data_IF_318856708903
#
_entry.id   IF_318856708903
#
_cell.length_a   1.000
_cell.length_b   1.000
_cell.length_c   1.000
_cell.angle_alpha   90.00
_cell.angle_beta   90.00
_cell.angle_gamma   90.00
#
_symmetry.space_group_name_H-M   'P 1'
#
loop_
_entity.id
_entity.type
_entity.pdbx_description
1 polymer ?
#
# COMPACT_ATOMS: atom_id res chain seq x y z
N UNK A 1 -7.17 19.52 14.15
CA UNK A 1 -6.12 18.94 13.98
C UNK A 1 -6.41 17.42 14.48
N UNK A 2 -6.55 16.82 13.66
CA UNK A 2 -6.85 15.16 13.63
C UNK A 2 -6.04 14.70 14.83
N UNK A 3 -6.08 14.23 16.03
CA UNK A 3 -5.36 13.17 16.73
C UNK A 3 -4.67 12.34 16.36
N UNK A 4 -3.51 12.12 16.71
CA UNK A 4 -2.27 11.42 16.56
C UNK A 4 -2.61 10.08 16.70
N UNK A 5 -3.41 9.45 17.45
CA UNK A 5 -4.45 8.13 17.50
C UNK A 5 -4.94 7.63 16.29
N UNK A 6 -6.23 8.71 15.94
CA UNK A 6 -6.66 8.49 14.60
C UNK A 6 -5.74 8.85 13.36
N UNK A 7 -4.90 9.70 13.46
CA UNK A 7 -4.11 9.80 12.13
C UNK A 7 -2.76 8.76 11.66
N UNK A 8 -2.73 8.06 12.72
CA UNK A 8 -1.72 6.97 12.55
C UNK A 8 -2.06 5.72 12.33
N UNK A 9 -3.25 5.01 12.84
CA UNK A 9 -3.61 4.08 11.85
C UNK A 9 -4.49 4.20 10.69
N UNK A 10 -5.08 5.38 10.29
CA UNK A 10 -5.75 6.03 9.30
C UNK A 10 -5.38 5.08 7.81
N UNK A 11 -4.48 5.31 7.39
CA UNK A 11 -4.31 4.67 6.12
C UNK A 11 -4.54 2.89 6.14
N UNK A 12 -3.70 2.36 7.16
CA UNK A 12 -3.97 1.21 7.65
C UNK A 12 -5.66 0.52 7.69
N UNK A 13 -5.75 1.40 8.14
CA UNK A 13 -7.51 1.12 8.66
C UNK A 13 -8.49 1.74 7.77
N UNK A 14 -8.40 2.01 6.32
CA UNK A 14 -8.81 1.87 5.13
C UNK A 14 -8.86 0.95 4.23
N UNK A 15 -6.89 1.02 4.30
CA UNK A 15 -7.10 -0.50 3.51
C UNK A 15 -7.31 -2.13 3.97
N UNK A 16 -7.29 -1.97 4.99
CA UNK A 16 -7.78 -3.28 5.78
C UNK A 16 -9.43 -3.29 5.52
N UNK A 17 -9.71 -2.55 5.76
CA UNK A 17 -11.55 -2.48 5.05
C UNK A 17 -11.64 -2.57 4.06
N UNK A 18 -10.71 -1.87 3.08
CA UNK A 18 -11.20 -2.41 1.45
C UNK A 18 -10.72 -3.72 1.34
N UNK A 19 -9.65 -4.19 2.16
CA UNK A 19 -9.18 -5.65 1.36
C UNK A 19 -10.94 -6.89 2.07
N UNK A 20 -11.23 -6.51 3.28
CA UNK A 20 -12.35 -7.44 3.41
C UNK A 20 -13.04 -7.08 2.49
N UNK A 21 -13.99 -5.85 2.53
CA UNK A 21 -14.85 -5.75 1.49
C UNK A 21 -14.22 -6.40 -0.17
N UNK A 22 -12.95 -6.19 -0.61
CA UNK A 22 -12.90 -6.78 -1.55
C UNK A 22 -12.83 -8.88 -1.52
N UNK A 23 -12.14 -8.98 -0.59
CA UNK A 23 -12.69 -10.43 -0.24
C UNK A 23 -14.20 -11.46 0.01
N UNK A 24 -14.71 -10.62 0.51
CA UNK A 24 -16.42 -10.67 0.64
C UNK A 24 -17.00 -10.29 -0.40
N UNK A 25 -16.89 -9.18 -1.22
CA UNK A 25 -17.60 -8.65 -2.66
C UNK A 25 -18.49 -9.80 -3.00
N UNK A 26 -20.02 -9.13 -2.94
CA UNK A 26 -21.18 -10.00 -3.93
C UNK A 26 -21.77 -9.20 -5.02
N UNK A 27 -21.23 -8.39 -5.55
CA UNK A 27 -21.47 -7.45 -6.39
C UNK A 27 -20.37 -6.75 -6.96
N UNK A 28 -20.21 -6.31 -8.39
CA UNK A 28 -19.36 -5.64 -9.17
C UNK A 28 -18.99 -3.91 -8.57
N UNK A 29 -19.84 -3.47 -8.01
CA UNK A 29 -19.66 -2.53 -7.19
C UNK A 29 -19.75 -2.56 -6.05
N UNK A 30 -19.29 -3.32 -5.14
CA UNK A 30 -18.50 -3.70 -3.87
C UNK A 30 -17.26 -3.72 -4.02
N UNK A 31 -16.82 -4.15 -5.58
CA UNK A 31 -15.62 -4.46 -5.78
C UNK A 31 -14.80 -3.19 -6.35
N UNK A 32 -15.65 -2.38 -6.84
CA UNK A 32 -15.05 -1.17 -7.70
C UNK A 32 -15.02 -0.18 -6.33
N UNK A 33 -15.71 -0.17 -5.47
CA UNK A 33 -15.62 0.76 -4.10
C UNK A 33 -14.69 -0.02 -3.26
N UNK A 34 -14.51 -1.12 -3.11
CA UNK A 34 -13.54 -1.33 -2.29
C UNK A 34 -12.19 -1.33 -3.07
N UNK A 35 -11.59 -1.98 -4.21
CA UNK A 35 -10.33 -0.84 -5.09
C UNK A 35 -10.69 0.69 -4.84
N UNK A 36 -11.28 1.23 -5.22
CA UNK A 36 -11.45 3.18 -5.14
C UNK A 36 -10.83 3.12 -3.77
N UNK A 37 -11.29 2.53 -2.19
CA UNK A 37 -10.87 2.67 -1.18
C UNK A 37 -9.75 2.42 -0.84
N UNK A 38 -9.34 0.88 -1.26
CA UNK A 38 -7.51 0.28 -0.78
C UNK A 38 -7.01 1.46 -1.91
N UNK A 39 -6.86 1.91 -2.89
CA UNK A 39 -5.55 3.19 -3.62
C UNK A 39 -5.99 4.66 -2.86
N UNK A 40 -7.16 4.84 -2.26
CA UNK A 40 -7.39 6.35 -1.25
C UNK A 40 -6.56 5.55 -0.09
N UNK A 41 -6.50 4.59 0.99
CA UNK A 41 -5.98 4.31 1.65
C UNK A 41 -3.62 4.12 1.02
N UNK A 42 -3.83 3.76 0.11
CA UNK A 42 -2.68 3.74 -0.40
C UNK A 42 -1.99 5.28 -0.62
N UNK A 43 -2.53 5.66 -1.33
CA UNK A 43 -2.28 7.50 -1.87
C UNK A 43 -2.45 8.48 -0.34
N UNK A 44 -3.03 8.03 0.82
CA UNK A 44 -2.82 8.61 2.11
C UNK A 44 -1.61 8.24 2.78
N UNK A 45 -1.09 6.61 2.25
CA UNK A 45 -0.02 6.04 3.13
C UNK A 45 1.11 6.86 2.36
N UNK A 46 1.15 6.99 0.88
CA UNK A 46 2.31 7.97 0.25
C UNK A 46 2.28 8.83 0.49
N UNK A 47 0.98 9.83 0.76
CA UNK A 47 1.48 11.40 0.89
C UNK A 47 1.71 11.52 2.24
N UNK A 48 1.94 10.46 3.40
CA UNK A 48 2.04 10.39 5.03
C UNK A 48 3.87 9.98 4.76
N UNK A 49 4.03 9.40 3.77
CA UNK A 49 5.60 8.79 3.77
C UNK A 49 6.15 9.73 3.24
N UNK A 50 5.91 10.50 2.26
CA UNK A 50 6.57 11.23 1.42
C UNK A 50 6.38 12.83 2.88
N UNK A 51 5.83 12.97 3.77
CA UNK A 51 5.56 14.04 4.81
C UNK A 51 6.76 13.81 5.59
N UNK A 52 6.71 12.61 5.81
CA UNK A 52 8.11 12.02 6.71
C UNK A 52 9.16 12.21 6.24
N UNK A 53 9.60 12.49 4.97
CA UNK A 53 11.26 12.54 3.96
C UNK A 53 11.30 14.08 4.58
N UNK A 54 12.55 14.15 5.13
CA UNK A 54 13.23 15.20 5.30
C UNK A 54 14.29 15.41 4.54
N UNK A 55 14.97 14.64 3.77
CA UNK A 55 15.77 14.32 2.50
C UNK A 55 15.26 15.61 1.32
N UNK A 56 16.00 16.32 1.01
CA UNK A 56 16.02 17.06 -0.06
C UNK A 56 15.60 16.29 -1.18
N UNK A 57 14.49 17.24 -2.09
CA UNK A 57 14.40 16.30 -3.34
C UNK A 57 15.19 15.96 -4.53
N UNK A 58 16.17 17.06 -4.17
CA UNK A 58 17.20 17.27 -5.25
C UNK A 58 18.26 15.92 -4.82
N UNK A 59 18.18 16.03 -3.71
CA UNK A 59 19.25 14.09 -3.36
C UNK A 59 18.77 13.31 -3.74
N UNK A 60 17.05 12.89 -4.10
CA UNK A 60 16.48 11.82 -3.87
C UNK A 60 17.31 11.13 -5.83
N UNK A 61 17.56 9.56 -5.64
CA UNK A 61 17.87 9.62 -6.92
C UNK A 61 16.55 8.83 -7.69
N UNK A 62 17.04 9.78 -9.05
CA UNK A 62 15.61 9.21 -10.30
C UNK A 62 15.90 8.16 -10.60
N UNK A 63 14.96 7.70 -10.32
CA UNK A 63 14.47 6.09 -10.92
C UNK A 63 14.15 6.49 -12.30
N UNK A 64 14.07 4.99 -13.63
CA UNK A 64 13.34 5.01 -14.64
C UNK A 64 12.08 5.29 -14.81
N UNK A 65 10.89 4.93 -13.32
CA UNK A 65 9.58 4.58 -13.50
C UNK A 65 9.28 6.29 -13.33
N UNK A 66 8.09 6.52 -13.56
CA UNK A 66 7.25 8.09 -12.62
C UNK A 66 7.35 7.64 -11.66
N UNK A 67 7.35 9.16 -10.37
CA UNK A 67 7.61 8.69 -9.06
C UNK A 67 6.21 7.84 -8.57
N UNK A 68 5.30 8.51 -9.39
CA UNK A 68 3.82 7.95 -8.92
C UNK A 68 3.86 6.31 -9.10
N UNK A 69 3.78 6.04 -10.09
CA UNK A 69 3.99 4.52 -10.65
C UNK A 69 5.00 3.65 -9.86
N UNK A 70 6.00 4.31 -9.37
CA UNK A 70 6.64 3.28 -8.33
C UNK A 70 6.15 3.12 -6.70
N UNK A 71 5.90 4.42 -6.71
CA UNK A 71 5.26 4.63 -5.11
C UNK A 71 3.39 3.91 -5.19
N UNK A 72 2.77 3.99 -5.95
CA UNK A 72 1.57 2.74 -6.03
C UNK A 72 1.97 1.59 -6.36
N UNK A 73 3.03 1.17 -7.10
CA UNK A 73 3.31 -0.52 -7.44
C UNK A 73 2.94 -1.49 -6.32
N UNK A 74 4.18 -1.52 -5.08
CA UNK A 74 3.66 -2.24 -4.07
C UNK A 74 2.56 -2.58 -3.84
N UNK A 75 1.42 -1.41 -3.69
CA UNK A 75 0.30 -1.42 -3.61
C UNK A 75 -0.84 -1.83 -3.96
N UNK A 76 -0.58 -1.62 -5.83
CA UNK A 76 -1.33 -2.93 -6.41
C UNK A 76 -0.67 -4.13 -6.64
N UNK A 77 0.42 -4.43 -5.99
CA UNK A 77 0.77 -6.03 -5.74
C UNK A 77 -0.27 -6.53 -4.76
N UNK A 78 -0.38 -5.83 -3.88
CA UNK A 78 -0.88 -6.15 -2.47
C UNK A 78 -2.91 -6.35 -2.60
N UNK A 79 -3.05 -5.41 -3.87
CA UNK A 79 -4.40 -5.53 -4.17
C UNK A 79 -4.56 -6.58 -4.92
N UNK A 80 -3.54 -6.79 -5.99
CA UNK A 80 -3.69 -7.88 -7.12
C UNK A 80 -3.92 -9.36 -6.16
N UNK A 81 -2.98 -9.50 -4.56
CA UNK A 81 -2.74 -10.98 -3.97
C UNK A 81 -4.16 -10.67 -3.35
N UNK A 82 -4.73 -9.66 -2.55
CA UNK A 82 -6.32 -9.69 -2.21
C UNK A 82 -7.40 -10.23 -2.93
N UNK A 83 -7.56 -9.86 -4.70
CA UNK A 83 -8.75 -10.11 -5.32
C UNK A 83 -7.71 -12.01 -5.44
N UNK A 84 -6.98 -12.26 -5.85
CA UNK A 84 -6.34 -13.49 -5.93
C UNK A 84 -7.11 -14.79 -4.41
N UNK A 85 -6.59 -13.68 -3.78
CA UNK A 85 -6.92 -14.74 -2.60
C UNK A 85 -8.94 -14.97 -2.46
N UNK A 86 -9.39 -14.10 -2.57
CA UNK A 86 -11.15 -13.66 -2.83
C UNK A 86 -11.92 -15.02 -4.04
N UNK A 87 -11.12 -15.29 -4.58
CA UNK A 87 -11.13 -15.99 -5.41
C UNK A 87 -11.15 -17.75 -5.18
N UNK A 88 -12.86 -17.95 -4.35
CA UNK A 88 -13.16 -19.15 -3.91
C UNK A 88 -13.25 -20.75 -4.94
N UNK A 89 -12.89 -20.34 -6.17
CA UNK A 89 -13.07 -21.52 -6.80
C UNK A 89 -12.03 -22.66 -7.47
N UNK A 90 -10.66 -21.81 -7.27
CA UNK A 90 -9.56 -22.79 -7.30
C UNK A 90 -8.44 -22.50 -6.70
N UNK A 91 -7.92 -23.79 -5.78
CA UNK A 91 -6.68 -23.47 -5.31
C UNK A 91 -5.59 -23.15 -5.97
N UNK A 92 -5.35 -23.38 -7.39
CA UNK A 92 -3.90 -22.49 -7.97
C UNK A 92 -3.80 -21.05 -7.42
N UNK A 93 -4.76 -20.22 -7.28
CA UNK A 93 -4.31 -18.57 -7.35
C UNK A 93 -3.92 -18.73 -5.66
N UNK A 94 -3.65 -19.65 -4.86
CA UNK A 94 -3.69 -19.00 -3.10
C UNK A 94 -1.95 -19.02 -3.45
N UNK A 95 -1.34 -19.93 -4.14
CA UNK A 95 0.19 -19.85 -4.36
C UNK A 95 0.63 -18.17 -4.67
N UNK A 96 0.48 -18.27 -6.00
CA UNK A 96 0.52 -16.53 -6.73
C UNK A 96 0.33 -15.66 -5.23
N UNK A 97 -1.16 -15.79 -4.96
CA UNK A 97 -1.77 -14.51 -4.21
C UNK A 97 -0.86 -14.26 -3.17
N UNK A 98 -0.12 -15.60 -2.04
CA UNK A 98 0.92 -15.38 -1.19
C UNK A 98 1.97 -14.73 -1.48
N UNK A 99 2.69 -15.41 -2.74
CA UNK A 99 3.96 -14.78 -3.32
C UNK A 99 4.00 -13.43 -3.70
N UNK A 100 3.00 -12.63 -3.73
CA UNK A 100 2.18 -11.22 -4.36
C UNK A 100 2.52 -10.69 -3.02
N UNK A 101 1.71 -11.15 -2.27
CA UNK A 101 1.66 -10.73 -0.64
C UNK A 101 2.84 -10.25 -0.05
N UNK A 102 3.43 -11.48 0.09
CA UNK A 102 4.59 -11.49 0.83
C UNK A 102 5.72 -10.40 0.16
N UNK A 103 5.90 -10.44 -1.50
CA UNK A 103 6.73 -9.57 -2.15
C UNK A 103 6.28 -8.12 -1.85
N UNK A 104 5.24 -7.93 -1.80
CA UNK A 104 4.39 -6.42 -1.64
C UNK A 104 5.10 -5.84 -0.03
N UNK A 105 4.97 -6.64 0.75
CA UNK A 105 4.70 -6.64 2.00
C UNK A 105 6.43 -6.39 2.59
N UNK A 106 7.45 -6.88 2.04
CA UNK A 106 8.56 -7.17 1.65
C UNK A 106 9.09 -5.34 1.19
N UNK A 107 8.60 -5.55 -0.08
CA UNK A 107 8.46 -4.05 -0.88
C UNK A 107 8.57 -2.66 0.29
N UNK A 108 7.00 -2.75 1.13
CA UNK A 108 6.87 -1.38 2.29
C UNK A 108 7.76 -1.82 3.34
N UNK A 109 7.79 -2.77 3.37
CA UNK A 109 9.28 -3.03 4.89
C UNK A 109 10.29 -2.10 4.33
N UNK A 110 10.87 -2.70 2.99
CA UNK A 110 11.65 -2.25 2.87
C UNK A 110 12.32 -1.08 2.63
N UNK A 111 11.03 -0.08 2.57
CA UNK A 111 10.75 1.24 2.28
C UNK A 111 10.75 1.99 3.57
N UNK A 112 10.11 1.40 4.68
CA UNK A 112 9.91 2.11 6.18
C UNK A 112 11.50 2.45 6.28
N UNK A 113 11.96 0.88 6.33
CA UNK A 113 13.59 0.90 7.19
C UNK A 113 13.95 1.92 6.25
N UNK A 114 14.25 2.08 5.30
CA UNK A 114 15.34 2.83 4.02
C UNK A 114 14.78 4.72 3.95
N UNK A 115 13.50 4.95 4.48
CA UNK A 115 13.10 5.64 4.67
C UNK A 115 12.94 6.83 5.91
N UNK A 116 13.34 6.01 7.05
CA UNK A 116 13.67 6.46 8.12
C UNK A 116 15.30 7.66 8.38
N UNK A 117 14.95 8.36 8.89
CA UNK A 117 15.98 9.24 8.78
C UNK A 117 17.56 8.90 9.90
N UNK A 118 18.83 9.15 9.18
CA UNK A 118 19.81 9.67 9.82
C UNK A 118 19.79 10.47 9.42
N UNK A 119 19.49 11.39 10.86
CA UNK A 119 19.86 13.19 11.29
C UNK A 119 21.38 13.56 10.76
N UNK A 120 21.67 14.06 10.30
CA UNK A 120 23.69 14.30 9.95
C UNK A 120 23.83 14.39 11.36
N UNK A 121 24.37 13.82 11.84
CA UNK A 121 25.12 14.40 13.55
C UNK A 121 25.85 15.39 13.23
N UNK A 122 25.59 16.16 13.77
CA UNK A 122 26.73 17.85 13.78
C UNK A 122 28.65 17.12 13.73
#
# INVERSE_FOLDING_TARGET
>A
MLSRALYEPLPHACMLAAAITLIWHQSPLSLAAGLLLFFMGARIYIMRSENRRTDPARKRKKGRLPKFVYELFPFACLALSVLLLGMSGNGWHIMPSLALMAYGLYVLASRANYRHHQIPTP
#
